data_IF_646091665694
#
_entry.id   IF_646091665694
#
_cell.length_a   1.000
_cell.length_b   1.000
_cell.length_c   1.000
_cell.angle_alpha   90.00
_cell.angle_beta   90.00
_cell.angle_gamma   90.00
#
_symmetry.space_group_name_H-M   'P 1'
#
loop_
_entity.id
_entity.type
_entity.pdbx_description
1 polymer ?
#
# COMPACT_ATOMS: atom_id res chain seq x y z
N UNK A 1 15.98 -6.54 22.31
CA UNK A 1 14.40 -6.39 22.30
C UNK A 1 13.75 -7.65 21.02
N UNK A 2 12.50 -8.37 21.45
CA UNK A 2 12.46 -9.39 20.78
C UNK A 2 11.40 -8.22 19.51
N UNK A 3 11.98 -8.70 18.55
CA UNK A 3 11.52 -8.22 17.15
C UNK A 3 9.94 -8.52 16.77
N UNK A 4 9.26 -7.06 17.20
CA UNK A 4 7.95 -7.21 17.18
C UNK A 4 7.56 -7.91 15.72
N UNK A 5 7.00 -8.99 15.54
CA UNK A 5 6.31 -9.62 14.79
C UNK A 5 5.78 -9.26 13.58
N UNK A 6 6.19 -8.73 12.71
CA UNK A 6 5.15 -7.80 11.58
C UNK A 6 4.22 -8.53 10.86
N UNK A 7 3.23 -8.77 11.27
CA UNK A 7 2.35 -9.46 10.50
C UNK A 7 1.26 -8.45 9.85
N UNK A 8 1.14 -8.99 8.16
CA UNK A 8 0.71 -7.94 7.02
C UNK A 8 -1.11 -8.76 6.80
N UNK A 9 -1.82 -7.67 6.90
CA UNK A 9 -2.95 -7.89 6.50
C UNK A 9 -3.42 -8.41 5.04
N UNK A 10 -2.89 -8.07 4.29
CA UNK A 10 -3.32 -8.03 2.88
C UNK A 10 -2.35 -9.14 1.61
N UNK A 11 -2.35 -9.35 0.39
CA UNK A 11 -2.08 -10.20 0.11
C UNK A 11 -0.47 -9.39 -1.02
N UNK A 12 0.65 -9.96 -0.67
CA UNK A 12 1.79 -9.67 -1.01
C UNK A 12 1.98 -10.77 -2.33
N UNK A 13 2.52 -10.49 -3.52
CA UNK A 13 2.78 -10.90 -4.99
C UNK A 13 3.91 -10.54 -5.37
N UNK A 14 4.99 -11.70 -5.83
CA UNK A 14 6.25 -10.69 -6.55
C UNK A 14 5.46 -10.38 -7.90
N UNK A 15 6.20 -9.36 -7.72
CA UNK A 15 6.41 -8.50 -9.57
C UNK A 15 6.09 -9.51 -10.68
N UNK A 16 7.80 -9.94 -10.75
CA UNK A 16 7.73 -11.21 -11.97
C UNK A 16 8.12 -12.34 -11.34
N UNK A 17 8.26 -13.11 -12.06
CA UNK A 17 8.96 -14.44 -11.36
C UNK A 17 10.21 -14.58 -11.34
N UNK A 18 11.24 -13.76 -11.80
CA UNK A 18 12.55 -13.46 -12.04
C UNK A 18 13.01 -12.56 -11.33
N UNK A 19 12.39 -11.66 -10.07
CA UNK A 19 12.67 -10.95 -9.68
C UNK A 19 12.37 -11.33 -8.09
N UNK A 20 13.24 -11.46 -6.85
CA UNK A 20 13.03 -11.94 -5.57
C UNK A 20 13.01 -10.59 -4.84
N UNK A 21 13.02 -9.72 -5.30
CA UNK A 21 13.01 -8.19 -4.73
C UNK A 21 12.34 -6.99 -4.93
N UNK A 22 10.66 -7.54 -5.70
CA UNK A 22 10.10 -6.66 -6.33
C UNK A 22 8.61 -7.41 -5.79
N UNK A 23 7.88 -7.07 -5.17
CA UNK A 23 6.57 -7.36 -4.71
C UNK A 23 5.56 -6.09 -4.81
N UNK A 24 4.26 -6.54 -5.47
CA UNK A 24 3.05 -6.04 -5.46
C UNK A 24 1.72 -6.58 -4.39
N UNK A 25 1.29 -5.49 -3.43
CA UNK A 25 0.25 -5.44 -2.54
C UNK A 25 -1.01 -5.48 -3.16
N UNK A 26 -2.14 -6.38 -2.75
CA UNK A 26 -3.44 -6.19 -3.16
C UNK A 26 -3.97 -6.28 -2.39
N UNK A 27 -5.48 -5.27 -2.02
CA UNK A 27 -6.67 -5.51 -1.64
C UNK A 27 -7.68 -6.05 -2.56
N UNK A 28 -8.08 -7.71 -2.09
CA UNK A 28 -8.46 -8.42 -3.46
C UNK A 28 -8.24 -8.02 -4.49
N UNK A 29 -8.54 -7.61 -5.17
CA UNK A 29 -8.44 -7.24 -6.66
C UNK A 29 -7.69 -5.56 -6.77
N UNK A 30 -7.32 -4.97 -5.84
CA UNK A 30 -7.08 -3.67 -6.29
C UNK A 30 -5.56 -3.38 -5.75
N UNK A 31 -5.11 -2.82 -6.67
CA UNK A 31 -3.96 -2.72 -5.85
C UNK A 31 -3.36 -1.81 -4.84
N UNK A 32 -3.17 -1.79 -4.44
CA UNK A 32 -2.24 -1.10 -2.93
C UNK A 32 -1.02 -0.36 -3.19
N UNK A 33 -0.45 -0.84 -3.50
CA UNK A 33 0.70 -0.39 -3.83
C UNK A 33 1.89 -1.44 -3.85
N UNK A 34 3.24 -1.06 -4.23
CA UNK A 34 4.60 -1.92 -4.66
C UNK A 34 5.68 -1.93 -3.54
N UNK A 35 6.28 -2.88 -3.38
CA UNK A 35 7.95 -2.56 -2.23
C UNK A 35 9.07 -3.32 -3.14
N UNK A 36 9.98 -2.87 -3.54
CA UNK A 36 11.32 -2.96 -4.04
C UNK A 36 12.79 -2.75 -3.38
N UNK A 37 13.36 -3.91 -3.25
CA UNK A 37 15.32 -3.40 -2.65
C UNK A 37 15.57 -2.62 -3.57
N UNK A 38 16.16 -1.85 -2.80
CA UNK A 38 17.40 -0.47 -3.43
C UNK A 38 18.57 -1.53 -3.14
N UNK A 39 19.52 -0.64 -4.76
CA UNK A 39 21.07 -1.56 -4.52
C UNK A 39 21.76 -0.94 -3.27
N UNK A 40 21.30 0.29 -2.50
CA UNK A 40 21.79 0.64 -1.27
C UNK A 40 21.68 -0.72 -0.11
N UNK A 41 20.77 -1.41 -0.44
CA UNK A 41 20.63 -2.31 0.85
C UNK A 41 18.90 -2.01 2.05
N UNK A 42 18.45 -1.13 1.36
CA UNK A 42 16.79 -0.76 2.12
C UNK A 42 15.72 -1.25 1.27
N UNK A 43 14.44 -1.48 1.63
CA UNK A 43 13.32 -1.69 0.97
C UNK A 43 12.80 -0.15 0.61
N UNK A 44 12.37 0.01 -0.68
CA UNK A 44 11.62 1.37 -0.84
C UNK A 44 9.85 0.54 -1.22
N UNK A 45 8.97 1.77 -0.93
CA UNK A 45 7.65 1.41 -1.18
C UNK A 45 7.14 2.52 -1.40
N UNK A 46 5.84 2.42 -2.37
CA UNK A 46 5.07 3.48 -2.92
C UNK A 46 3.56 2.91 -2.32
N UNK A 47 2.88 3.45 -1.98
CA UNK A 47 1.36 3.38 -1.34
C UNK A 47 0.44 4.04 -2.85
N UNK A 48 -0.79 3.69 -2.67
CA UNK A 48 -1.78 4.87 -4.00
C UNK A 48 -2.80 4.65 -3.91
N UNK A 49 -4.04 4.98 -3.71
CA UNK A 49 -5.31 4.88 -4.19
C UNK A 49 -5.81 5.10 -5.57
N UNK A 50 -6.59 4.34 -5.78
CA UNK A 50 -7.10 4.67 -7.11
C UNK A 50 -8.11 4.29 -7.53
N UNK A 51 -9.64 4.90 -8.24
CA UNK A 51 -10.66 4.62 -8.34
C UNK A 51 -10.63 3.38 -9.70
N UNK A 52 -9.61 2.93 -10.30
CA UNK A 52 -9.71 1.47 -10.95
C UNK A 52 -8.46 0.83 -10.43
N UNK A 53 -8.98 -0.69 -10.51
CA UNK A 53 -8.07 -2.02 -10.07
C UNK A 53 -6.51 -1.61 -10.06
N UNK A 54 -6.16 -1.52 -11.40
CA UNK A 54 -4.96 -0.96 -12.01
C UNK A 54 -5.04 0.51 -12.67
N UNK A 55 -5.50 1.35 -12.09
CA UNK A 55 -5.22 2.81 -12.53
C UNK A 55 -4.41 3.93 -12.15
N UNK A 56 -4.02 5.00 -12.24
CA UNK A 56 -3.19 5.79 -11.72
C UNK A 56 -4.11 6.32 -10.48
N UNK A 57 -2.90 7.13 -9.94
CA UNK A 57 -3.15 7.38 -8.24
C UNK A 57 -3.91 8.62 -7.94
N UNK A 58 -5.06 8.29 -7.38
CA UNK A 58 -5.67 9.95 -6.92
C UNK A 58 -5.02 10.52 -6.00
N UNK A 59 -3.99 9.72 -5.15
CA UNK A 59 -3.41 10.27 -4.07
C UNK A 59 -1.91 9.42 -4.15
N UNK A 60 -0.64 9.56 -3.39
CA UNK A 60 0.28 8.65 -3.65
C UNK A 60 1.19 9.11 -2.23
N UNK A 61 2.12 8.01 -2.09
CA UNK A 61 3.15 8.19 -0.92
C UNK A 61 3.86 7.16 -1.10
N UNK A 62 5.24 7.86 -0.66
CA UNK A 62 6.52 6.77 -1.12
C UNK A 62 7.70 6.54 0.63
N UNK A 63 8.24 5.88 0.38
CA UNK A 63 9.35 5.59 1.86
C UNK A 63 10.28 5.13 1.71
N UNK A 64 11.07 4.41 2.44
CA UNK A 64 12.06 3.41 2.69
C UNK A 64 11.98 2.93 4.06
N UNK A 65 12.11 1.43 4.17
CA UNK A 65 12.25 0.67 5.64
C UNK A 65 13.32 -0.64 5.61
N UNK A 66 13.66 -0.83 6.60
CA UNK A 66 14.98 -1.93 6.61
C UNK A 66 14.75 -3.06 6.32
N UNK A 67 13.73 -3.35 5.94
CA UNK A 67 12.87 -4.87 5.83
C UNK A 67 11.77 -4.92 4.28
N UNK A 68 11.76 -6.03 3.88
CA UNK A 68 10.66 -6.17 3.12
C UNK A 68 9.26 -6.33 4.18
N UNK A 69 9.02 -6.91 5.12
CA UNK A 69 7.95 -6.81 5.54
C UNK A 69 7.44 -5.36 6.32
N UNK A 70 8.68 -4.81 6.99
CA UNK A 70 8.32 -3.61 7.07
C UNK A 70 8.11 -2.00 5.99
N UNK A 71 8.41 -2.30 4.91
CA UNK A 71 7.99 -1.29 3.63
C UNK A 71 6.74 -2.23 3.42
N UNK A 72 6.51 -3.51 3.60
CA UNK A 72 4.91 -3.97 3.02
C UNK A 72 4.12 -3.26 4.26
N UNK A 73 3.58 -3.48 5.40
CA UNK A 73 3.11 -2.54 6.44
C UNK A 73 3.07 -1.01 6.48
N UNK A 74 4.32 -0.81 5.72
CA UNK A 74 4.44 1.20 6.12
C UNK A 74 3.09 0.98 4.62
N UNK A 75 3.22 0.48 3.40
CA UNK A 75 2.47 0.28 2.25
C UNK A 75 0.90 -0.21 2.52
N UNK A 76 0.76 -0.54 3.79
CA UNK A 76 -0.48 -1.26 4.23
C UNK A 76 -0.96 0.06 5.11
N UNK A 77 -0.56 0.57 5.76
CA UNK A 77 -0.76 1.41 7.10
C UNK A 77 -1.14 2.51 6.15
N UNK A 78 -0.21 3.07 5.10
CA UNK A 78 -0.83 3.82 4.10
C UNK A 78 -1.64 3.92 3.52
N UNK A 79 -2.30 2.44 2.69
CA UNK A 79 -3.75 2.34 1.90
C UNK A 79 -5.01 2.42 3.10
N UNK A 80 -4.87 1.96 4.02
CA UNK A 80 -5.86 2.24 4.94
C UNK A 80 -6.12 3.66 5.80
N UNK A 81 -4.83 4.38 6.08
CA UNK A 81 -5.31 5.76 5.91
C UNK A 81 -5.60 6.41 5.06
N UNK A 82 -5.38 6.35 3.53
CA UNK A 82 -5.51 6.95 2.32
C UNK A 82 -7.17 6.28 2.14
N UNK A 83 -7.80 5.66 2.35
CA UNK A 83 -9.31 4.60 2.41
C UNK A 83 -9.67 5.36 3.35
N UNK A 84 -9.43 5.59 4.40
CA UNK A 84 -10.05 6.47 5.68
C UNK A 84 -9.98 7.81 5.38
N UNK A 85 -9.67 8.56 4.74
CA UNK A 85 -9.41 9.72 3.95
C UNK A 85 -8.69 10.36 5.36
N UNK A 86 -7.61 10.09 6.18
CA UNK A 86 -6.61 10.18 7.14
C UNK A 86 -5.44 10.47 7.15
N UNK A 87 -4.94 10.21 5.87
CA UNK A 87 -3.46 10.46 5.09
C UNK A 87 -3.21 12.17 5.01
N UNK A 88 -1.81 12.41 5.40
CA UNK A 88 -1.78 13.92 5.40
C UNK A 88 -1.55 14.08 3.73
N UNK A 89 -2.01 15.65 3.53
CA UNK A 89 -1.96 15.76 2.23
C UNK A 89 -3.13 16.17 1.08
N UNK A 90 -4.13 14.84 1.65
CA UNK A 90 -5.05 14.82 1.04
C UNK A 90 -6.61 15.77 0.80
N UNK A 91 -6.46 16.37 -0.17
CA UNK A 91 -7.84 17.38 -0.14
C UNK A 91 -9.00 16.87 -0.12
N UNK A 92 -10.10 18.00 0.55
CA UNK A 92 -11.40 17.49 0.44
C UNK A 92 -11.80 16.40 -0.47
N UNK A 93 -11.50 16.85 -1.98
CA UNK A 93 -12.10 16.26 -3.20
C UNK A 93 -12.00 14.86 -2.86
N UNK A 94 -10.35 14.32 -2.55
CA UNK A 94 -9.75 12.85 -2.06
C UNK A 94 -10.05 12.37 -1.22
N UNK A 95 -10.50 13.15 -0.04
CA UNK A 95 -10.96 12.44 0.89
C UNK A 95 -12.46 11.88 1.05
N UNK A 96 -13.61 12.42 0.23
CA UNK A 96 -15.18 12.39 -0.47
C UNK A 96 -14.29 11.53 -1.07
N UNK A 97 -13.71 10.89 -1.76
CA UNK A 97 -13.70 10.06 -2.95
C UNK A 97 -13.15 8.14 -2.17
N UNK A 98 -12.48 9.16 -1.54
CA UNK A 98 -11.75 7.65 -1.16
C UNK A 98 -12.91 7.06 0.01
N UNK A 99 -13.60 7.40 1.21
CA UNK A 99 -14.72 7.24 1.97
C UNK A 99 -15.58 6.38 1.01
N UNK A 100 -16.29 7.10 -0.35
CA UNK A 100 -17.34 6.74 -1.28
C UNK A 100 -16.64 5.21 -1.78
N UNK A 101 -15.29 4.65 -2.22
CA UNK A 101 -14.28 4.14 -2.90
C UNK A 101 -14.69 2.98 -1.42
N UNK A 102 -14.74 3.05 -0.62
CA UNK A 102 -14.23 2.49 0.72
C UNK A 102 -15.98 1.64 0.89
N UNK A 103 -16.69 2.15 0.59
CA UNK A 103 -18.25 1.95 0.91
C UNK A 103 -18.69 1.11 -0.77
N UNK A 104 -18.23 1.35 -1.96
CA UNK A 104 -18.47 0.83 -3.19
C UNK A 104 -18.36 -0.97 -3.41
N UNK A 105 -17.26 -1.30 -2.68
CA UNK A 105 -16.83 -2.53 -2.82
C UNK A 105 -16.57 -3.84 -1.59
N UNK A 106 -17.17 -2.96 -0.64
CA UNK A 106 -16.70 -3.64 0.54
C UNK A 106 -14.83 -3.70 1.02
N UNK A 107 -14.53 -2.76 0.73
CA UNK A 107 -13.15 -2.44 1.20
C UNK A 107 -13.00 -1.85 2.71
N UNK A 108 -14.23 -2.21 3.09
CA UNK A 108 -14.35 -1.91 4.46
C UNK A 108 -14.16 -3.42 5.49
N UNK A 109 -13.29 -3.19 6.36
CA UNK A 109 -13.29 -3.58 7.37
C UNK A 109 -13.08 -5.38 7.71
N UNK A 110 -12.69 -5.81 7.34
CA UNK A 110 -12.02 -7.13 7.58
C UNK A 110 -10.97 -6.81 9.33
#
# INVERSE_FOLDING_TARGET
MPEEKITLKYNWRRKWPDEDDKFSGFDGKWLMGYIGLHHMGYWTWGSGLSEYEKGPALHGATGMEPTARAAAKAVENCYERMLAGDWPGMSDKVRARAMSLAGREGRKYG
#
